data_IF_353386986771
#
_entry.id   IF_353386986771
#
_cell.length_a   1.000
_cell.length_b   1.000
_cell.length_c   1.000
_cell.angle_alpha   90.00
_cell.angle_beta   90.00
_cell.angle_gamma   90.00
#
_symmetry.space_group_name_H-M   'P 1'
#
loop_
_entity.id
_entity.type
_entity.pdbx_description
1 polymer ?
#
# COMPACT_ATOMS: atom_id res chain seq x y z
N UNK A 1 -20.24 -1.39 -3.67
CA UNK A 1 -19.28 -0.14 -4.32
C UNK A 1 -17.87 -0.36 -4.12
N UNK A 2 -17.06 -1.07 -4.51
CA UNK A 2 -15.88 -1.55 -4.72
C UNK A 2 -14.64 -0.28 -4.62
N UNK A 3 -13.95 -0.30 -3.46
CA UNK A 3 -13.17 0.98 -2.96
C UNK A 3 -12.34 1.29 -4.13
N UNK A 4 -11.86 2.46 -4.39
CA UNK A 4 -10.83 3.22 -5.25
C UNK A 4 -9.72 2.01 -4.94
N UNK A 5 -9.27 1.64 -6.60
CA UNK A 5 -8.26 0.54 -6.63
C UNK A 5 -7.21 1.28 -6.00
N UNK A 6 -5.67 0.75 -5.03
CA UNK A 6 -4.32 1.17 -4.99
C UNK A 6 -4.16 1.52 -6.35
N UNK A 7 -3.33 2.63 -6.24
CA UNK A 7 -2.77 3.51 -7.99
C UNK A 7 -1.29 2.63 -7.93
N UNK A 8 -1.17 1.57 -8.90
CA UNK A 8 0.12 0.98 -9.00
C UNK A 8 1.09 2.01 -9.37
N UNK A 9 2.64 2.25 -8.97
CA UNK A 9 3.40 3.09 -9.37
C UNK A 9 4.42 2.98 -9.58
N UNK A 10 5.28 2.72 -10.50
CA UNK A 10 6.76 2.15 -10.82
C UNK A 10 7.58 3.27 -10.01
N UNK A 11 8.00 2.98 -8.70
CA UNK A 11 9.48 3.21 -8.22
C UNK A 11 10.50 3.22 -7.93
N UNK A 12 11.42 3.86 -8.79
CA UNK A 12 12.79 3.22 -8.97
C UNK A 12 13.29 3.84 -7.35
N UNK A 13 14.12 3.19 -6.78
CA UNK A 13 14.88 3.32 -5.60
C UNK A 13 16.48 2.24 -5.93
N UNK A 14 17.31 3.08 -5.14
CA UNK A 14 18.64 2.58 -4.66
C UNK A 14 18.67 1.03 -4.03
N UNK A 15 19.32 0.28 -4.35
CA UNK A 15 19.24 -1.24 -3.31
C UNK A 15 19.29 -1.22 -2.41
N UNK A 16 19.80 -0.31 -1.73
CA UNK A 16 20.52 -0.36 -0.20
C UNK A 16 19.46 0.42 0.46
N UNK A 17 19.09 1.31 0.10
CA UNK A 17 17.51 1.90 0.28
C UNK A 17 16.28 0.50 0.20
N UNK A 18 16.54 0.36 -0.59
CA UNK A 18 15.49 -0.98 -0.77
C UNK A 18 15.43 -1.97 0.70
N UNK A 19 16.89 -2.60 0.39
CA UNK A 19 17.01 -3.59 1.63
C UNK A 19 17.07 -2.64 2.98
N UNK A 20 17.12 -1.68 3.20
CA UNK A 20 16.92 -0.74 4.69
C UNK A 20 15.17 -1.37 4.81
N UNK A 21 14.60 -0.98 4.16
CA UNK A 21 13.19 -0.62 3.96
C UNK A 21 12.47 -2.35 4.10
N UNK A 22 12.88 -3.24 3.36
CA UNK A 22 12.49 -4.74 3.71
C UNK A 22 13.30 -4.59 5.01
N UNK A 23 13.84 -5.19 6.27
CA UNK A 23 14.56 -5.13 7.19
C UNK A 23 13.57 -4.48 8.47
N UNK A 24 13.41 -3.00 8.08
CA UNK A 24 12.70 -2.32 9.10
C UNK A 24 11.21 -2.55 8.74
N UNK A 25 10.71 -3.34 7.34
CA UNK A 25 9.09 -3.77 6.91
C UNK A 25 9.04 -5.15 7.69
N UNK A 26 10.40 -6.03 7.97
CA UNK A 26 10.03 -7.24 8.89
C UNK A 26 9.83 -7.14 10.20
N UNK A 27 10.78 -6.01 10.71
CA UNK A 27 10.73 -5.62 12.26
C UNK A 27 9.03 -5.63 12.49
N UNK A 28 8.73 -4.41 11.74
CA UNK A 28 7.09 -4.19 12.18
C UNK A 28 5.94 -4.93 11.72
N UNK A 29 6.75 -6.33 11.39
CA UNK A 29 5.41 -7.13 10.84
C UNK A 29 4.65 -6.77 9.76
N UNK A 30 5.27 -5.67 8.49
CA UNK A 30 4.14 -5.32 7.61
C UNK A 30 5.14 -6.21 6.65
N UNK A 31 4.12 -5.61 5.27
CA UNK A 31 4.60 -6.11 4.04
C UNK A 31 6.10 -4.80 3.52
N UNK A 32 6.29 -4.79 2.54
CA UNK A 32 7.59 -3.71 1.90
C UNK A 32 6.07 -2.72 1.44
N UNK A 33 5.51 -3.35 0.69
CA UNK A 33 4.48 -1.97 0.55
C UNK A 33 3.82 -1.08 1.24
N UNK A 34 3.14 -1.49 2.45
CA UNK A 34 2.42 -1.11 3.22
C UNK A 34 4.07 -0.30 4.16
N UNK A 35 5.09 -0.59 4.53
CA UNK A 35 5.89 0.18 5.12
C UNK A 35 6.45 1.31 4.36
N UNK A 36 6.68 1.47 2.77
CA UNK A 36 6.63 2.35 1.94
C UNK A 36 5.16 3.60 2.35
N UNK A 37 4.07 2.85 2.18
CA UNK A 37 3.49 4.00 2.51
C UNK A 37 3.25 4.73 4.01
N UNK A 38 4.09 3.98 4.98
CA UNK A 38 3.68 4.46 6.31
C UNK A 38 4.58 5.67 6.35
N UNK A 39 6.29 5.02 5.77
CA UNK A 39 7.37 6.24 5.71
C UNK A 39 7.00 7.39 4.73
N UNK A 40 6.16 7.22 3.80
CA UNK A 40 6.03 8.68 2.84
C UNK A 40 4.75 8.82 3.60
N UNK A 41 3.56 8.79 4.19
CA UNK A 41 2.61 9.28 4.91
C UNK A 41 3.40 9.97 6.40
N UNK A 42 4.42 9.48 6.97
CA UNK A 42 5.18 9.85 8.01
C UNK A 42 5.93 11.27 7.35
N UNK A 43 6.77 11.33 6.57
CA UNK A 43 7.61 12.47 5.72
C UNK A 43 6.67 13.13 5.59
N UNK A 44 5.53 13.21 4.60
CA UNK A 44 4.41 14.46 4.18
C UNK A 44 4.37 15.06 5.92
N UNK A 45 3.62 14.53 6.76
CA UNK A 45 3.31 14.78 8.01
C UNK A 45 4.34 15.53 8.52
N UNK A 46 5.82 14.98 8.96
CA UNK A 46 6.94 16.13 9.27
C UNK A 46 7.03 17.45 8.59
N UNK A 47 6.81 17.11 7.05
CA UNK A 47 6.65 18.23 6.28
C UNK A 47 5.45 19.49 6.25
N UNK A 48 4.59 19.03 6.86
CA UNK A 48 3.40 19.74 7.07
C UNK A 48 2.03 19.50 6.01
N UNK A 49 2.19 18.31 5.63
CA UNK A 49 1.16 18.04 4.59
C UNK A 49 0.46 17.14 5.12
N UNK A 50 -1.13 17.39 4.99
CA UNK A 50 -2.10 16.59 5.36
C UNK A 50 -2.64 15.66 4.54
N UNK A 51 -2.44 14.26 4.71
CA UNK A 51 -2.65 13.09 3.95
C UNK A 51 -3.99 12.94 4.67
N UNK A 52 -5.15 13.12 3.84
CA UNK A 52 -6.18 12.35 4.17
C UNK A 52 -6.29 10.74 4.03
N UNK A 53 -7.02 10.05 4.92
CA UNK A 53 -7.09 8.57 4.63
C UNK A 53 -8.69 8.34 3.78
N UNK A 54 -8.47 7.77 2.92
CA UNK A 54 -9.19 7.09 1.57
C UNK A 54 -10.02 5.70 2.39
N UNK A 55 -11.40 6.18 1.86
CA UNK A 55 -12.09 4.94 2.32
C UNK A 55 -11.35 3.94 2.23
N UNK A 56 -11.18 2.96 3.08
CA UNK A 56 -10.92 1.50 3.06
C UNK A 56 -12.10 0.70 2.75
N UNK A 57 -11.72 -0.27 1.51
CA UNK A 57 -12.70 -1.26 0.75
C UNK A 57 -13.06 -2.48 2.37
N UNK A 58 -14.41 -2.05 2.40
CA UNK A 58 -14.93 -3.34 3.50
C UNK A 58 -14.40 -4.27 3.01
N UNK A 59 -13.57 -5.15 3.88
CA UNK A 59 -12.76 -6.85 3.43
C UNK A 59 -14.80 -7.53 3.37
N UNK A 60 -14.97 -7.93 1.94
CA UNK A 60 -15.75 -9.10 1.92
C UNK A 60 -14.65 -9.68 0.81
N UNK A 61 -15.17 -10.82 0.90
CA UNK A 61 -14.48 -11.88 -0.28
C UNK A 61 -15.30 -11.70 -1.75
N UNK A 62 -14.37 -11.49 -2.53
CA UNK A 62 -14.84 -11.19 -4.05
C UNK A 62 -16.01 -12.48 -4.36
N UNK A 63 -17.22 -12.15 -4.81
CA UNK A 63 -17.81 -13.42 -5.25
C UNK A 63 -17.34 -13.76 -6.56
N UNK A 64 -17.44 -15.10 -6.39
CA UNK A 64 -17.12 -16.11 -7.45
C UNK A 64 -17.64 -15.78 -9.02
N UNK A 65 -17.13 -15.16 -9.73
CA UNK A 65 -17.30 -15.11 -11.25
C UNK A 65 -17.64 -17.07 -11.64
N UNK A 66 -18.78 -17.27 -11.81
CA UNK A 66 -19.30 -18.41 -12.71
C UNK A 66 -19.00 -17.89 -14.34
N UNK A 67 -18.16 -18.24 -14.93
CA UNK A 67 -18.17 -18.07 -16.23
C UNK A 67 -19.19 -19.36 -16.80
N UNK A 68 -20.53 -18.42 -16.91
CA UNK A 68 -21.29 -19.61 -18.01
C UNK A 68 -20.59 -19.02 -19.44
N UNK A 69 -20.73 -20.02 -20.14
CA UNK A 69 -20.37 -19.93 -21.46
C UNK A 69 -20.74 -21.05 -21.96
N UNK A 70 -21.83 -20.69 -22.22
CA UNK A 70 -23.06 -21.31 -23.09
C UNK A 70 -22.99 -21.17 -25.04
#
# INVERSE_FOLDING_TARGET
>A
MTAPPKKAFPLRLDPALYAAIERSAAGDLRSVNAQVEYLLREALTRRGVKVSVSQTPKRGRPAKQEDDNG
#
